data_IF_152565430104
#
_entry.id   IF_152565430104
#
_cell.length_a   1.000
_cell.length_b   1.000
_cell.length_c   1.000
_cell.angle_alpha   90.00
_cell.angle_beta   90.00
_cell.angle_gamma   90.00
#
_symmetry.space_group_name_H-M   'P 1'
#
loop_
_entity.id
_entity.type
_entity.pdbx_description
1 polymer ?
#
# COMPACT_ATOMS: atom_id res chain seq x y z
N UNK A 1 19.81 -56.89 15.73
CA UNK A 1 19.02 -55.52 16.64
C UNK A 1 20.34 -54.16 16.53
N UNK A 2 20.23 -53.36 15.80
CA UNK A 2 20.92 -51.96 15.79
C UNK A 2 20.97 -51.18 14.35
N UNK A 3 19.92 -51.28 13.84
CA UNK A 3 19.61 -51.18 12.41
C UNK A 3 18.16 -49.77 12.95
N UNK A 4 17.51 -50.16 13.99
CA UNK A 4 16.27 -49.07 14.05
C UNK A 4 16.44 -47.67 14.61
N UNK A 5 17.15 -47.00 15.57
CA UNK A 5 17.85 -46.23 16.37
C UNK A 5 17.97 -45.11 15.23
N UNK A 6 18.52 -44.82 13.81
CA UNK A 6 18.72 -44.26 12.95
C UNK A 6 18.06 -43.72 12.18
N UNK A 7 16.85 -44.81 11.79
CA UNK A 7 15.25 -44.12 11.11
C UNK A 7 14.46 -43.20 11.65
N UNK A 8 14.90 -43.63 13.45
CA UNK A 8 13.71 -42.63 14.12
C UNK A 8 14.36 -41.35 14.45
N UNK A 9 15.74 -41.05 14.23
CA UNK A 9 16.22 -39.59 14.24
C UNK A 9 16.18 -38.81 13.39
N UNK A 10 15.57 -39.37 11.59
CA UNK A 10 15.61 -38.76 10.94
C UNK A 10 14.23 -38.13 10.86
N UNK A 11 13.52 -39.07 11.24
CA UNK A 11 11.87 -38.30 11.59
C UNK A 11 11.70 -37.21 12.42
N UNK A 12 12.58 -37.64 13.40
CA UNK A 12 12.33 -36.29 14.19
C UNK A 12 12.70 -35.01 13.74
N UNK A 13 14.17 -34.57 12.94
CA UNK A 13 14.61 -33.82 12.25
C UNK A 13 13.79 -33.35 11.37
N UNK A 14 12.52 -34.33 10.68
CA UNK A 14 12.01 -34.02 9.94
C UNK A 14 10.91 -32.67 10.10
N UNK A 15 10.06 -33.57 11.28
CA UNK A 15 9.06 -32.54 12.41
C UNK A 15 9.88 -31.57 12.93
N UNK A 16 10.83 -31.28 13.08
CA UNK A 16 12.02 -30.23 13.64
C UNK A 16 11.69 -28.93 12.57
N UNK A 17 11.75 -28.94 11.43
CA UNK A 17 11.36 -28.62 10.17
C UNK A 17 10.29 -28.17 9.72
N UNK A 18 9.30 -28.70 10.06
CA UNK A 18 8.00 -27.92 10.77
C UNK A 18 7.94 -26.92 11.52
N UNK A 19 8.76 -26.62 12.29
CA UNK A 19 8.77 -25.47 12.35
C UNK A 19 8.58 -24.46 12.18
N UNK A 20 7.20 -23.82 12.47
CA UNK A 20 6.76 -22.72 12.07
C UNK A 20 6.97 -22.26 10.84
N UNK A 21 6.36 -21.78 9.70
CA UNK A 21 6.78 -21.50 8.27
C UNK A 21 5.70 -20.18 8.75
N UNK A 22 6.44 -19.36 9.60
CA UNK A 22 6.11 -18.02 10.03
C UNK A 22 6.96 -17.05 8.64
N UNK A 23 5.77 -16.17 8.19
CA UNK A 23 6.37 -15.69 7.16
C UNK A 23 7.56 -14.62 7.33
N UNK A 24 8.70 -14.44 6.73
CA UNK A 24 10.16 -14.17 6.98
C UNK A 24 9.24 -12.53 6.70
N UNK A 25 10.30 -11.95 7.96
CA UNK A 25 9.41 -9.98 7.97
C UNK A 25 9.97 -9.71 7.05
N UNK A 26 9.17 -8.61 6.27
CA UNK A 26 9.57 -7.76 5.99
C UNK A 26 10.60 -6.57 6.55
N UNK A 27 11.76 -6.57 5.88
CA UNK A 27 12.41 -5.45 5.97
C UNK A 27 12.29 -4.13 5.34
N UNK A 28 12.28 -3.39 5.48
CA UNK A 28 11.90 -2.26 4.73
C UNK A 28 12.82 -0.58 5.37
N UNK A 29 13.73 -0.10 4.76
CA UNK A 29 14.81 0.98 4.87
C UNK A 29 14.32 1.92 4.04
N UNK A 30 14.31 3.77 5.26
CA UNK A 30 13.37 4.77 4.89
C UNK A 30 15.04 5.42 5.15
N UNK A 31 15.56 6.03 4.10
CA UNK A 31 17.07 7.21 4.21
C UNK A 31 16.43 8.49 3.66
N UNK A 32 16.60 9.63 4.27
CA UNK A 32 16.25 11.23 4.27
C UNK A 32 17.56 11.73 4.10
N UNK A 33 17.58 12.73 3.19
CA UNK A 33 18.76 13.70 3.61
C UNK A 33 18.33 15.04 3.85
N UNK A 34 19.43 15.19 4.75
CA UNK A 34 18.68 16.49 5.63
C UNK A 34 18.82 17.80 4.58
N UNK A 35 19.56 18.25 3.31
CA UNK A 35 19.02 18.74 2.53
C UNK A 35 18.31 19.35 1.83
N UNK A 36 17.55 18.41 1.79
CA UNK A 36 15.62 18.43 1.53
C UNK A 36 15.06 18.84 2.43
N UNK A 37 14.92 19.06 4.07
CA UNK A 37 14.57 20.03 4.19
C UNK A 37 14.54 21.71 3.95
N UNK A 38 13.17 22.77 4.18
CA UNK A 38 13.26 24.07 3.46
C UNK A 38 12.67 24.25 5.07
N UNK A 39 12.85 25.48 5.70
CA UNK A 39 12.26 25.82 6.68
C UNK A 39 11.93 27.52 6.03
N UNK A 40 10.56 27.98 7.11
CA UNK A 40 9.96 29.11 6.19
C UNK A 40 8.93 29.20 7.78
N UNK A 41 8.67 30.46 7.90
CA UNK A 41 8.01 31.59 8.95
C UNK A 41 6.55 31.41 8.47
N UNK A 42 5.63 30.98 9.62
CA UNK A 42 4.12 31.65 9.15
C UNK A 42 3.68 32.57 10.49
N UNK A 43 3.75 33.60 10.36
CA UNK A 43 4.11 34.85 11.22
C UNK A 43 4.69 34.29 12.42
N UNK A 44 4.58 34.39 13.77
CA UNK A 44 5.47 33.96 15.02
C UNK A 44 5.64 32.27 15.09
N UNK A 45 5.40 31.32 14.08
CA UNK A 45 5.40 30.00 14.06
C UNK A 45 6.02 29.58 12.85
N UNK A 46 7.15 28.94 12.80
CA UNK A 46 7.84 27.71 12.38
C UNK A 46 6.98 26.69 11.35
N UNK A 47 7.84 26.29 10.41
CA UNK A 47 7.26 25.52 9.19
C UNK A 47 8.40 24.74 8.69
N UNK A 48 8.22 24.02 8.19
CA UNK A 48 9.39 22.87 8.22
C UNK A 48 8.70 21.91 7.04
N UNK A 49 9.46 21.86 5.60
CA UNK A 49 8.96 21.52 4.91
C UNK A 49 9.96 20.00 4.50
N UNK A 50 9.83 19.03 3.80
CA UNK A 50 10.13 18.37 3.20
C UNK A 50 9.80 18.00 1.89
N UNK A 51 10.57 17.76 0.82
CA UNK A 51 10.21 17.63 -1.12
C UNK A 51 9.48 16.51 -0.86
N UNK A 52 8.54 17.03 -1.48
CA UNK A 52 6.90 15.79 -1.77
C UNK A 52 6.69 15.29 -0.86
N UNK A 53 6.24 15.70 0.40
CA UNK A 53 6.07 15.12 1.76
C UNK A 53 4.75 15.42 1.94
N UNK A 54 3.30 15.22 2.44
CA UNK A 54 2.50 16.01 3.43
C UNK A 54 3.30 16.40 4.79
N UNK A 55 1.81 16.52 5.29
CA UNK A 55 1.88 16.64 7.03
C UNK A 55 1.03 16.18 7.85
N UNK A 56 1.65 16.24 8.65
CA UNK A 56 0.51 15.81 9.58
C UNK A 56 -0.58 15.80 10.20
N UNK A 57 -1.56 15.32 10.54
CA UNK A 57 -2.94 15.60 10.69
C UNK A 57 -3.52 15.79 12.00
N UNK A 58 -2.63 15.56 13.20
CA UNK A 58 -3.41 15.66 14.88
C UNK A 58 -3.21 17.06 14.76
N UNK A 59 -4.90 17.72 14.51
CA UNK A 59 -5.34 18.94 14.66
C UNK A 59 -4.39 19.78 15.80
N UNK A 60 -3.83 20.73 15.70
CA UNK A 60 -3.45 21.77 17.18
C UNK A 60 -2.44 21.26 17.69
N UNK A 61 -1.59 19.91 17.23
CA UNK A 61 -0.54 19.26 16.89
C UNK A 61 0.79 20.09 16.27
N UNK A 62 2.19 20.01 16.76
CA UNK A 62 3.13 20.36 15.59
C UNK A 62 3.51 19.49 14.71
N UNK A 63 2.83 20.75 13.53
CA UNK A 63 2.79 20.59 11.73
C UNK A 63 4.42 19.69 11.49
N UNK A 64 4.62 18.45 11.07
CA UNK A 64 5.62 17.91 10.92
C UNK A 64 5.10 17.36 9.51
N UNK A 65 6.09 17.08 8.56
CA UNK A 65 6.46 16.13 7.29
C UNK A 65 6.42 15.03 7.53
N UNK A 66 5.85 14.37 6.97
CA UNK A 66 5.73 12.67 6.80
C UNK A 66 5.29 11.91 5.54
N UNK A 67 6.19 11.42 5.25
CA UNK A 67 6.35 10.29 3.90
C UNK A 67 5.17 9.70 4.78
N UNK A 68 4.06 9.39 3.46
CA UNK A 68 3.39 8.01 3.23
C UNK A 68 3.52 6.91 2.35
N UNK A 69 4.35 5.97 3.14
CA UNK A 69 5.13 4.87 2.24
C UNK A 69 3.82 3.99 2.39
N UNK A 70 3.62 3.51 1.05
CA UNK A 70 2.74 1.96 0.63
C UNK A 70 3.59 0.66 0.19
N UNK A 71 2.71 -0.49 0.53
CA UNK A 71 3.52 -1.57 0.43
C UNK A 71 2.35 -2.70 0.17
N UNK A 72 2.45 -3.31 -0.96
CA UNK A 72 1.72 -4.42 -1.70
C UNK A 72 2.17 -5.76 -0.84
N UNK A 73 0.75 -6.14 0.01
CA UNK A 73 1.23 -7.14 0.52
C UNK A 73 0.37 -8.75 -0.55
N UNK A 74 0.55 -10.16 0.48
CA UNK A 74 -0.18 -10.86 -0.64
C UNK A 74 -1.76 -10.78 0.07
N UNK A 75 -2.52 -11.42 -0.59
CA UNK A 75 -3.88 -10.94 -0.68
C UNK A 75 -4.68 -11.51 0.68
N UNK A 76 -4.14 -12.70 0.57
CA UNK A 76 -4.22 -13.35 2.38
C UNK A 76 -3.87 -12.92 3.76
N UNK A 77 -3.18 -12.13 3.43
CA UNK A 77 -2.13 -11.49 4.82
C UNK A 77 -2.83 -9.70 5.48
N UNK A 78 -2.60 -9.39 6.58
CA UNK A 78 -2.48 -8.33 7.20
C UNK A 78 -1.53 -8.49 7.94
N UNK A 79 -0.39 -6.87 8.51
CA UNK A 79 0.65 -6.53 9.47
C UNK A 79 -0.31 -6.73 10.50
N UNK A 80 0.97 -7.48 11.30
CA UNK A 80 0.75 -8.31 12.82
C UNK A 80 0.67 -7.31 13.61
N UNK A 81 2.44 -6.75 13.04
CA UNK A 81 2.92 -5.74 13.77
C UNK A 81 4.19 -4.87 12.62
N UNK A 82 4.71 -3.94 13.15
CA UNK A 82 5.81 -2.75 13.10
C UNK A 82 6.72 -2.67 13.84
N UNK A 83 7.93 -3.12 13.78
CA UNK A 83 9.02 -2.97 15.00
C UNK A 83 10.25 -2.46 14.24
N UNK A 84 10.11 -1.17 14.76
CA UNK A 84 11.54 0.04 14.35
C UNK A 84 12.66 -1.05 14.75
N UNK A 85 13.60 -1.31 13.86
CA UNK A 85 15.14 -2.11 14.51
C UNK A 85 16.12 -1.02 14.88
N UNK A 86 16.29 0.23 14.20
CA UNK A 86 17.13 1.03 14.35
C UNK A 86 16.25 2.48 13.34
N UNK A 87 16.78 3.65 14.20
CA UNK A 87 17.10 5.10 14.05
C UNK A 87 18.23 5.30 13.90
N UNK A 88 18.90 6.00 12.95
CA UNK A 88 20.05 6.90 13.05
C UNK A 88 19.42 8.66 12.52
N UNK A 89 19.58 8.87 13.81
CA UNK A 89 18.94 10.50 14.24
C UNK A 89 20.10 11.19 14.51
N UNK A 90 19.69 12.67 14.21
CA UNK A 90 20.56 13.54 14.48
C UNK A 90 19.84 15.00 14.77
N UNK A 91 20.26 16.19 15.86
CA UNK A 91 19.46 16.87 16.20
C UNK A 91 19.63 17.76 14.99
N UNK A 92 18.70 19.27 14.90
CA UNK A 92 18.79 20.47 14.15
C UNK A 92 18.82 21.15 14.90
N UNK A 93 20.32 21.98 15.00
CA UNK A 93 20.39 23.26 15.45
C UNK A 93 19.62 23.80 15.33
N UNK A 94 18.89 24.91 16.16
CA UNK A 94 18.01 25.90 16.35
C UNK A 94 17.09 25.52 17.71
N UNK A 95 16.07 26.99 17.63
CA UNK A 95 14.48 26.69 19.08
C UNK A 95 13.41 27.10 17.72
N UNK A 96 12.81 25.59 17.37
CA UNK A 96 11.56 25.65 16.70
C UNK A 96 10.14 25.89 16.96
N UNK A 97 9.48 27.01 17.21
CA UNK A 97 8.19 27.27 17.56
C UNK A 97 6.76 26.80 16.18
N UNK A 98 6.71 25.44 16.34
CA UNK A 98 6.14 24.33 14.77
C UNK A 98 4.77 25.82 14.56
N UNK A 99 4.16 24.93 13.76
CA UNK A 99 3.17 25.59 13.44
C UNK A 99 2.32 24.35 13.78
N UNK A 100 0.98 25.15 14.33
CA UNK A 100 0.32 23.86 14.67
C UNK A 100 -0.69 23.57 13.66
N UNK A 101 -0.94 22.34 13.13
CA UNK A 101 -2.04 21.20 12.39
C UNK A 101 -3.34 22.04 12.37
N UNK A 102 -3.41 22.17 10.67
CA UNK A 102 -5.22 23.41 11.26
C UNK A 102 -6.08 22.10 10.29
N UNK A 103 -7.48 22.32 10.74
CA UNK A 103 -8.41 21.40 10.11
C UNK A 103 -8.33 21.57 8.18
N UNK A 104 -8.34 20.70 7.62
CA UNK A 104 -8.89 20.61 6.15
C UNK A 104 -10.11 21.83 6.26
N UNK A 105 -9.75 22.59 5.11
CA UNK A 105 -11.14 24.01 4.78
C UNK A 105 -11.54 23.82 3.63
N UNK A 106 -12.69 23.38 3.07
CA UNK A 106 -13.31 23.20 1.61
C UNK A 106 -13.42 25.02 1.16
N UNK A 107 -12.97 24.90 0.00
CA UNK A 107 -12.38 26.09 -0.57
C UNK A 107 -13.46 27.61 -0.93
N UNK A 108 -14.52 26.72 -1.18
CA UNK A 108 -15.81 27.44 -1.13
C UNK A 108 -16.64 27.84 0.28
N UNK A 109 -15.67 27.39 1.52
CA UNK A 109 -16.25 27.84 2.56
C UNK A 109 -15.79 28.96 2.91
N UNK A 110 -16.85 29.72 4.12
CA UNK A 110 -15.85 30.79 4.88
C UNK A 110 -14.52 30.32 5.87
N UNK A 111 -13.32 31.07 5.80
CA UNK A 111 -12.56 30.82 6.39
C UNK A 111 -12.30 30.18 7.83
N UNK A 112 -12.51 29.28 8.01
CA UNK A 112 -12.27 28.59 9.39
C UNK A 112 -11.41 29.46 10.64
N UNK A 113 -11.64 29.41 11.96
CA UNK A 113 -11.14 29.72 12.89
C UNK A 113 -9.72 29.36 13.01
N UNK A 114 -8.87 30.17 12.72
CA UNK A 114 -6.95 29.22 13.60
C UNK A 114 -7.35 28.86 14.87
N UNK A 115 -6.73 27.59 14.80
CA UNK A 115 -6.58 26.35 15.87
C UNK A 115 -5.02 26.80 16.50
N UNK A 116 -5.24 27.44 17.68
CA UNK A 116 -4.05 27.32 18.62
C UNK A 116 -3.50 26.59 19.17
N UNK A 117 -2.29 25.94 19.11
CA UNK A 117 -1.31 24.98 19.68
C UNK A 117 -2.29 24.64 20.81
N UNK A 118 -2.25 22.74 20.62
CA UNK A 118 -2.48 22.56 21.49
C UNK A 118 -1.76 22.55 22.81
N UNK A 119 -2.12 22.52 24.20
CA UNK A 119 -1.15 23.28 25.65
C UNK A 119 -0.14 22.00 25.71
N UNK A 120 -1.41 20.60 25.90
CA UNK A 120 -0.50 19.52 26.16
C UNK A 120 0.45 18.94 25.01
N UNK A 121 0.30 19.47 23.89
CA UNK A 121 0.96 18.66 22.85
C UNK A 121 2.57 19.60 22.68
N UNK A 122 2.18 20.99 23.13
CA UNK A 122 3.21 21.69 23.06
C UNK A 122 4.40 22.16 24.30
N UNK A 123 3.82 21.87 25.50
CA UNK A 123 4.30 21.45 26.54
C UNK A 123 5.12 19.95 26.90
N UNK A 124 4.75 19.10 26.40
CA UNK A 124 5.17 17.88 26.16
C UNK A 124 7.19 17.37 26.33
N UNK A 125 7.73 16.77 27.03
CA UNK A 125 9.03 16.00 26.87
C UNK A 125 8.82 15.27 25.98
N UNK A 126 7.95 14.62 25.71
CA UNK A 126 8.49 13.08 24.74
C UNK A 126 8.44 13.90 23.68
N UNK A 127 8.90 13.21 22.78
CA UNK A 127 8.80 13.76 21.19
C UNK A 127 8.02 13.48 20.07
N UNK A 128 7.40 14.70 19.71
CA UNK A 128 5.91 14.51 18.82
C UNK A 128 6.73 14.20 16.88
N UNK A 129 5.99 12.94 16.91
CA UNK A 129 4.74 12.10 17.07
C UNK A 129 6.11 11.06 17.84
N UNK A 130 5.54 10.17 19.12
CA UNK A 130 6.37 9.39 20.18
C UNK A 130 7.12 8.53 19.27
N UNK A 131 6.48 7.90 18.19
CA UNK A 131 6.96 6.67 16.96
C UNK A 131 7.67 7.48 15.94
N UNK A 132 8.92 7.26 15.03
CA UNK A 132 9.11 7.59 13.76
C UNK A 132 8.67 6.99 12.50
N UNK A 133 7.84 5.57 12.85
CA UNK A 133 6.84 4.68 12.31
C UNK A 133 5.33 4.39 13.20
N UNK A 134 4.33 4.85 11.73
CA UNK A 134 3.03 4.66 12.72
C UNK A 134 1.97 3.45 11.36
N UNK A 135 1.75 2.51 11.68
CA UNK A 135 1.09 1.71 10.67
C UNK A 135 -0.06 2.54 10.38
N UNK A 136 -0.47 2.94 9.21
CA UNK A 136 -1.68 3.96 8.74
C UNK A 136 -2.95 2.88 8.13
N UNK A 137 -3.46 3.75 6.88
CA UNK A 137 -4.71 2.57 6.76
C UNK A 137 -3.83 1.48 5.81
N UNK A 138 -5.21 0.01 5.84
CA UNK A 138 -4.87 -0.85 4.86
C UNK A 138 -5.98 -1.14 4.47
N UNK A 139 -5.73 -1.91 2.67
CA UNK A 139 -6.66 -1.62 1.85
C UNK A 139 -6.74 -2.52 0.25
N UNK A 140 -7.55 -2.06 -0.21
CA UNK A 140 -7.16 -2.81 -1.53
C UNK A 140 -7.37 -1.63 -2.72
N UNK A 141 -6.48 -2.10 -4.12
CA UNK A 141 -6.43 -1.35 -5.18
C UNK A 141 -6.39 -2.93 -6.39
N UNK A 142 -7.33 -3.16 -6.52
CA UNK A 142 -7.57 -3.99 -7.92
C UNK A 142 -7.39 -5.39 -7.74
N UNK A 143 -7.63 -5.58 -6.19
CA UNK A 143 -7.75 -6.94 -5.64
C UNK A 143 -6.15 -7.21 -4.72
N UNK A 144 -5.06 -6.22 -5.29
CA UNK A 144 -4.03 -6.16 -4.36
C UNK A 144 -4.12 -5.40 -2.81
N UNK A 145 -3.81 -6.07 -1.77
CA UNK A 145 -3.59 -5.35 -0.57
C UNK A 145 -2.92 -4.57 -0.46
N UNK A 146 -3.32 -3.37 -0.42
CA UNK A 146 -2.12 -1.99 -0.05
C UNK A 146 -2.28 -1.96 1.60
N UNK A 147 -1.14 -1.57 2.23
CA UNK A 147 -0.95 -0.97 3.33
C UNK A 147 0.11 0.21 3.52
N UNK A 148 -0.71 0.97 4.10
CA UNK A 148 0.67 2.51 3.87
C UNK A 148 1.14 2.18 4.98
N UNK A 149 2.34 3.50 5.67
CA UNK A 149 3.02 3.46 6.84
C UNK A 149 3.07 4.87 6.59
N UNK A 150 3.30 5.82 7.97
CA UNK A 150 3.24 6.94 8.03
C UNK A 150 4.88 7.42 8.39
N UNK A 151 5.31 7.69 8.12
CA UNK A 151 7.57 7.50 8.18
C UNK A 151 7.84 9.18 8.57
N UNK A 152 8.16 9.66 9.37
CA UNK A 152 8.50 10.96 9.81
C UNK A 152 10.12 11.18 10.42
N UNK A 153 10.29 11.50 8.91
CA UNK A 153 12.32 12.13 8.80
C UNK A 153 12.30 12.88 9.87
N UNK A 154 11.66 13.30 10.56
CA UNK A 154 11.28 14.61 11.97
C UNK A 154 10.80 14.42 13.22
N UNK A 155 11.08 14.48 14.36
CA UNK A 155 10.17 14.53 15.68
C UNK A 155 10.45 15.93 15.87
N UNK A 156 9.69 16.66 17.07
CA UNK A 156 9.81 17.24 17.44
C UNK A 156 9.81 17.60 19.38
N UNK A 157 10.14 17.81 20.39
CA UNK A 157 10.43 18.06 21.37
C UNK A 157 9.80 19.21 22.03
N UNK A 158 8.69 19.39 22.18
CA UNK A 158 8.09 20.77 22.52
C UNK A 158 8.91 21.43 23.23
N UNK A 159 9.04 21.01 24.62
CA UNK A 159 9.15 21.67 25.55
C UNK A 159 10.66 21.70 25.64
N UNK A 160 11.33 21.12 24.61
CA UNK A 160 12.88 22.32 24.42
C UNK A 160 12.61 22.97 22.61
N UNK A 161 11.66 23.09 22.38
CA UNK A 161 11.59 23.68 21.06
C UNK A 161 13.12 23.23 20.13
N UNK A 162 13.07 21.59 20.21
CA UNK A 162 14.06 20.82 19.22
C UNK A 162 13.67 19.96 18.31
N UNK A 163 14.09 20.16 17.29
CA UNK A 163 13.75 19.40 16.17
C UNK A 163 15.19 18.08 16.04
N UNK A 164 14.56 16.89 16.08
CA UNK A 164 15.32 15.74 15.34
C UNK A 164 15.01 15.30 14.14
N UNK A 165 16.34 14.82 13.56
CA UNK A 165 15.76 14.22 12.36
C UNK A 165 16.19 12.98 12.19
N UNK A 166 15.62 12.19 11.64
CA UNK A 166 15.58 10.92 11.78
C UNK A 166 16.98 10.35 9.92
N UNK A 167 17.69 10.22 9.73
CA UNK A 167 18.53 9.86 8.69
C UNK A 167 18.27 8.70 8.00
N UNK A 168 17.81 8.03 9.15
CA UNK A 168 17.50 6.50 8.52
C UNK A 168 16.87 5.49 9.62
N UNK A 169 15.74 5.31 9.03
CA UNK A 169 14.75 4.43 9.44
C UNK A 169 14.44 2.98 9.19
N UNK A 170 15.47 1.86 10.07
CA UNK A 170 15.46 0.78 9.63
C UNK A 170 13.85 -0.33 9.92
N UNK A 171 12.58 -0.60 9.61
CA UNK A 171 11.36 -1.34 9.29
C UNK A 171 11.16 -2.42 9.29
N UNK A 172 10.84 -3.55 10.83
CA UNK A 172 10.82 -4.44 10.47
C UNK A 172 9.19 -4.85 10.49
N UNK A 173 8.71 -5.48 9.51
CA UNK A 173 7.39 -5.63 8.94
C UNK A 173 6.74 -6.96 9.25
N UNK A 174 6.06 -7.62 10.37
CA UNK A 174 5.40 -9.07 10.24
C UNK A 174 3.95 -9.09 9.93
N UNK A 175 3.68 -10.00 9.27
CA UNK A 175 2.39 -10.35 8.99
C UNK A 175 1.63 -11.77 9.61
N UNK A 176 0.06 -11.07 9.33
CA UNK A 176 -0.56 -12.74 9.77
C UNK A 176 -1.99 -12.83 8.69
N UNK A 177 -2.31 -13.92 9.00
CA UNK A 177 -3.01 -14.60 8.51
C UNK A 177 -5.02 -13.67 8.58
N UNK A 178 -5.01 -13.16 7.29
CA UNK A 178 -6.62 -12.16 7.41
C UNK A 178 -7.71 -13.13 7.56
N UNK A 179 -8.71 -12.90 8.03
CA UNK A 179 -9.81 -14.09 8.87
C UNK A 179 -10.84 -13.93 7.75
N UNK A 180 -10.83 -12.87 6.91
CA UNK A 180 -11.74 -12.92 6.19
C UNK A 180 -11.37 -13.77 4.47
N UNK A 181 -11.97 -13.90 3.72
CA UNK A 181 -12.02 -14.50 2.36
C UNK A 181 -11.36 -13.55 1.49
N UNK A 182 -10.01 -14.37 1.34
CA UNK A 182 -9.23 -13.71 0.01
C UNK A 182 -9.86 -12.57 -0.94
N UNK A 183 -8.84 -11.56 -1.38
CA UNK A 183 -9.52 -11.06 -2.23
C UNK A 183 -9.48 -11.15 -3.65
N UNK A 184 -10.71 -11.71 -3.27
CA UNK A 184 -10.97 -12.65 -5.62
C UNK A 184 -10.71 -11.24 -6.54
N UNK A 185 -9.55 -11.15 -7.85
CA UNK A 185 -9.64 -10.84 -8.34
C UNK A 185 -10.60 -11.68 -9.51
N UNK A 186 -11.58 -11.22 -9.67
CA UNK A 186 -12.42 -11.50 -11.11
C UNK A 186 -11.85 -10.43 -12.41
N UNK A 187 -11.11 -11.28 -13.02
CA UNK A 187 -10.58 -10.76 -14.27
C UNK A 187 -9.36 -11.52 -14.98
N UNK A 188 -8.99 -11.12 -16.07
CA UNK A 188 -7.62 -11.95 -16.78
C UNK A 188 -6.91 -11.94 -16.77
N UNK A 189 -5.91 -12.39 -17.04
CA UNK A 189 -4.24 -12.60 -16.57
C UNK A 189 -3.76 -11.31 -17.15
N UNK A 190 -4.28 -11.21 -18.52
CA UNK A 190 -4.04 -9.48 -19.04
C UNK A 190 -4.45 -8.31 -18.13
N UNK A 191 -5.56 -8.47 -17.40
CA UNK A 191 -6.06 -7.41 -16.57
C UNK A 191 -5.10 -7.22 -14.84
N UNK A 192 -4.92 -8.36 -14.39
CA UNK A 192 -3.80 -8.46 -13.39
C UNK A 192 -2.70 -8.09 -13.86
N UNK A 193 -2.46 -8.09 -15.25
CA UNK A 193 -1.00 -7.57 -15.59
C UNK A 193 -1.02 -5.96 -15.35
N UNK A 194 -2.20 -5.66 -16.32
CA UNK A 194 -2.21 -4.27 -15.98
C UNK A 194 -2.29 -3.69 -15.01
N UNK A 195 -3.47 -4.17 -14.51
CA UNK A 195 -3.46 -3.71 -12.97
C UNK A 195 -2.22 -3.56 -12.32
N UNK A 196 -1.08 -4.38 -12.16
CA UNK A 196 0.16 -4.81 -11.53
C UNK A 196 0.90 -3.63 -12.01
N UNK A 197 0.86 -3.52 -12.92
CA UNK A 197 1.82 -1.93 -13.52
C UNK A 197 1.09 -0.58 -12.92
N UNK A 198 0.00 -0.45 -12.58
CA UNK A 198 -0.58 0.76 -11.70
C UNK A 198 -0.22 0.74 -10.31
N UNK A 199 -0.11 -0.94 -9.74
CA UNK A 199 0.27 -0.98 -8.32
C UNK A 199 1.67 -0.72 -8.06
N UNK A 200 2.57 -1.00 -8.79
CA UNK A 200 4.01 -0.49 -8.92
C UNK A 200 4.61 0.43 -8.87
N UNK A 201 3.64 1.88 -9.54
CA UNK A 201 3.60 2.93 -9.71
C UNK A 201 3.55 3.76 -8.26
N UNK A 202 2.61 2.79 -7.18
CA UNK A 202 2.03 3.89 -5.77
C UNK A 202 3.07 3.04 -4.80
N UNK A 203 3.31 1.43 -4.74
CA UNK A 203 4.23 0.99 -3.66
C UNK A 203 5.22 1.00 -3.95
N UNK A 204 6.39 1.03 -3.07
CA UNK A 204 7.43 0.42 -2.40
C UNK A 204 8.23 -0.58 -3.13
N UNK A 205 7.45 -1.78 -2.60
CA UNK A 205 7.91 -2.76 -2.88
C UNK A 205 8.01 -3.61 -4.31
N UNK A 206 7.76 -2.85 -5.26
CA UNK A 206 7.52 -2.48 -6.79
C UNK A 206 7.94 -4.25 -7.02
N UNK A 207 8.64 -5.00 -6.99
CA UNK A 207 9.21 -6.09 -7.29
C UNK A 207 8.40 -7.42 -6.75
N UNK A 208 7.78 -7.31 -5.71
CA UNK A 208 7.36 -8.01 -5.16
C UNK A 208 5.70 -8.15 -5.52
N UNK A 209 4.96 -6.68 -5.74
CA UNK A 209 3.62 -6.88 -6.98
C UNK A 209 3.02 -8.11 -7.45
N UNK A 210 4.33 -8.37 -8.31
CA UNK A 210 3.73 -9.85 -9.10
C UNK A 210 3.53 -11.10 -8.37
N UNK A 211 4.36 -11.30 -7.14
CA UNK A 211 3.95 -12.29 -6.54
C UNK A 211 3.24 -12.39 -5.30
N UNK A 212 3.30 -10.91 -4.92
CA UNK A 212 1.86 -10.58 -3.73
C UNK A 212 0.57 -10.33 -4.28
N UNK A 213 0.29 -10.03 -5.91
CA UNK A 213 -0.78 -10.04 -6.10
C UNK A 213 -1.81 -11.25 -6.19
N UNK A 214 -3.76 -10.42 -6.14
CA UNK A 214 -4.53 -11.53 -6.35
C UNK A 214 -4.29 -12.59 -7.08
N UNK A 215 -4.85 -13.73 -6.82
CA UNK A 215 -5.01 -14.82 -7.73
C UNK A 215 -5.76 -15.11 -8.52
N UNK A 216 -5.64 -15.27 -9.82
CA UNK A 216 -7.14 -14.78 -11.05
C UNK A 216 -7.59 -16.41 -10.80
N UNK A 217 -8.78 -16.29 -10.63
CA UNK A 217 -10.00 -17.41 -10.81
C UNK A 217 -10.51 -17.26 -11.96
N UNK A 218 -9.65 -18.32 -12.91
CA UNK A 218 -10.34 -18.29 -14.66
C UNK A 218 -11.23 -19.71 -13.75
N UNK A 219 -12.39 -19.40 -13.91
CA UNK A 219 -13.63 -20.11 -13.52
C UNK A 219 -13.16 -21.49 -14.82
N UNK A 220 -13.04 -22.48 -14.93
CA UNK A 220 -12.18 -23.48 -15.75
C UNK A 220 -13.65 -24.58 -15.90
N UNK A 221 -14.58 -24.11 -14.89
CA UNK A 221 -15.89 -24.77 -15.21
C UNK A 221 -16.44 -24.41 -16.66
N UNK A 222 -16.13 -25.10 -17.81
CA UNK A 222 -17.17 -24.62 -18.83
C UNK A 222 -16.60 -24.61 -20.24
N UNK A 223 -15.88 -24.71 -20.89
CA UNK A 223 -15.33 -25.03 -22.37
C UNK A 223 -15.45 -23.64 -23.09
N UNK A 224 -14.48 -22.65 -22.53
CA UNK A 224 -14.31 -21.29 -23.58
C UNK A 224 -12.43 -21.66 -23.52
N UNK A 225 -11.94 -22.04 -24.50
CA UNK A 225 -10.48 -21.89 -25.12
C UNK A 225 -10.25 -20.53 -25.23
N UNK A 226 -11.16 -19.72 -25.96
CA UNK A 226 -10.55 -18.46 -26.34
C UNK A 226 -11.29 -17.33 -25.37
N UNK A 227 -10.70 -16.04 -24.84
CA UNK A 227 -11.06 -15.46 -23.74
C UNK A 227 -11.21 -14.01 -24.48
N UNK A 228 -11.92 -13.28 -24.81
CA UNK A 228 -12.19 -12.32 -25.35
C UNK A 228 -12.18 -10.67 -24.50
N UNK A 229 -11.79 -10.23 -25.26
CA UNK A 229 -11.80 -8.14 -23.91
C UNK A 229 -12.66 -7.86 -23.86
N UNK A 230 -13.98 -8.15 -25.39
CA UNK A 230 -15.08 -7.34 -25.65
C UNK A 230 -15.90 -8.83 -26.74
N UNK A 231 -17.08 -8.50 -25.86
CA UNK A 231 -17.89 -9.46 -26.96
C UNK A 231 -18.90 -8.70 -27.23
N UNK A 232 -19.32 -8.57 -28.62
CA UNK A 232 -20.34 -7.98 -29.37
C UNK A 232 -21.81 -8.72 -28.93
N UNK A 233 -22.85 -8.86 -28.59
CA UNK A 233 -23.96 -9.90 -28.37
C UNK A 233 -24.93 -9.23 -29.43
N UNK A 234 -24.99 -10.37 -30.51
CA UNK A 234 -26.25 -9.68 -31.62
C UNK A 234 -26.97 -10.60 -32.24
N UNK A 235 -27.56 -10.24 -33.06
CA UNK A 235 -28.76 -11.38 -34.04
C UNK A 235 -27.96 -11.48 -34.91
N UNK A 236 -28.04 -12.84 -35.50
CA UNK A 236 -27.44 -13.33 -37.08
C UNK A 236 -27.57 -12.41 -38.00
N UNK A 237 -28.49 -11.36 -38.26
CA UNK A 237 -29.13 -10.48 -39.04
C UNK A 237 -28.17 -9.30 -38.98
N UNK A 238 -27.63 -8.97 -38.03
CA UNK A 238 -26.88 -7.95 -37.49
C UNK A 238 -25.34 -8.19 -37.42
N UNK A 239 -25.20 -9.36 -37.00
CA UNK A 239 -23.50 -10.03 -37.28
C UNK A 239 -22.49 -9.47 -38.26
N UNK A 240 -22.87 -9.01 -39.21
CA UNK A 240 -22.22 -8.51 -40.47
C UNK A 240 -21.81 -7.07 -40.04
N UNK A 241 -22.85 -6.65 -39.67
CA UNK A 241 -22.85 -5.19 -39.48
C UNK A 241 -22.01 -4.22 -38.46
N UNK A 242 -21.78 -5.41 -37.37
CA UNK A 242 -20.94 -5.22 -36.44
C UNK A 242 -19.07 -5.50 -36.47
N UNK A 243 -18.99 -5.93 -37.73
CA UNK A 243 -17.37 -6.44 -38.38
C UNK A 243 -16.89 -5.56 -37.82
N UNK A 244 -17.38 -4.06 -38.57
CA UNK A 244 -16.34 -3.09 -38.62
C UNK A 244 -15.87 -2.06 -36.76
N UNK A 245 -16.95 -2.81 -36.76
CA UNK A 245 -16.21 -2.11 -34.86
C UNK A 245 -15.45 -3.12 -34.34
N UNK A 246 -16.02 -4.93 -34.31
CA UNK A 246 -14.82 -5.69 -33.99
C UNK A 246 -13.96 -5.26 -34.27
N UNK A 247 -13.40 -5.45 -35.63
CA UNK A 247 -11.59 -4.65 -35.90
C UNK A 247 -11.51 -3.60 -35.58
N UNK A 248 -12.62 -2.59 -35.67
CA UNK A 248 -11.66 -1.22 -34.75
C UNK A 248 -11.44 -1.46 -33.22
N UNK A 249 -12.20 -2.25 -32.27
CA UNK A 249 -11.84 -2.80 -31.70
C UNK A 249 -10.36 -3.45 -31.13
N UNK A 250 -10.29 -4.43 -32.11
CA UNK A 250 -8.67 -5.41 -32.06
C UNK A 250 -7.94 -4.66 -32.20
N UNK A 251 -8.03 -3.49 -33.28
CA UNK A 251 -7.21 -2.77 -33.74
C UNK A 251 -6.60 -1.81 -32.39
N UNK A 252 -7.56 -1.62 -31.49
CA UNK A 252 -6.94 -0.66 -30.10
C UNK A 252 -6.36 -1.10 -28.67
N UNK A 253 -6.38 -2.75 -29.14
CA UNK A 253 -5.42 -3.83 -28.82
C UNK A 253 -7.15 -4.67 -27.54
N UNK A 254 -7.88 -4.42 -28.04
CA UNK A 254 -9.24 -5.36 -27.37
C UNK A 254 -9.66 -6.71 -28.38
N UNK A 255 -9.38 -7.59 -27.81
CA UNK A 255 -9.49 -8.88 -29.22
C UNK A 255 -11.26 -8.51 -28.36
N UNK A 256 -11.63 -8.55 -29.89
CA UNK A 256 -13.43 -8.44 -29.83
C UNK A 256 -13.80 -9.39 -30.60
N UNK A 257 -14.45 -10.28 -30.22
CA UNK A 257 -15.76 -11.50 -30.77
C UNK A 257 -16.91 -10.80 -31.01
N UNK A 258 -17.26 -11.19 -32.15
CA UNK A 258 -19.19 -11.10 -32.49
C UNK A 258 -19.56 -12.34 -32.17
N UNK A 259 -20.89 -12.57 -31.28
CA UNK A 259 -21.33 -13.89 -30.79
C UNK A 259 -22.40 -13.41 -31.38
N UNK A 260 -23.41 -14.28 -31.82
CA UNK A 260 -24.94 -14.27 -31.93
C UNK A 260 -25.54 -15.18 -30.97
N UNK A 261 -27.11 -14.45 -30.90
CA UNK A 261 -27.78 -15.07 -29.71
C UNK A 261 -27.94 -16.25 -30.18
N UNK A 262 -28.57 -16.68 -31.54
CA UNK A 262 -28.94 -18.50 -31.88
C UNK A 262 -27.51 -19.50 -31.41
N UNK A 263 -26.38 -18.81 -31.96
CA UNK A 263 -24.78 -19.43 -30.90
C UNK A 263 -25.29 -19.92 -29.77
N UNK A 264 -25.36 -18.62 -29.21
CA UNK A 264 -25.54 -19.29 -26.94
C UNK A 264 -26.42 -20.34 -26.93
N UNK A 265 -27.77 -19.77 -27.62
CA UNK A 265 -29.10 -20.67 -27.22
C UNK A 265 -28.56 -22.06 -27.90
N UNK A 266 -27.70 -22.61 -28.14
CA UNK A 266 -27.18 -23.78 -29.50
C UNK A 266 -26.26 -23.97 -28.39
N UNK A 267 -25.01 -23.60 -27.95
CA UNK A 267 -23.71 -24.11 -27.17
C UNK A 267 -24.02 -23.74 -25.13
N UNK A 268 -24.78 -23.50 -24.99
CA UNK A 268 -25.39 -23.27 -23.40
C UNK A 268 -26.49 -22.99 -23.02
N UNK A 269 -26.49 -24.28 -22.28
CA UNK A 269 -28.06 -24.88 -21.69
C UNK A 269 -28.53 -23.46 -20.60
N UNK A 270 -27.16 -22.85 -19.83
CA UNK A 270 -28.11 -22.31 -18.47
C UNK A 270 -27.04 -23.01 -17.73
#
# INVERSE_FOLDING_TARGET
MKVLTTSLLFIFILIFCFGWLQAQPYLQIFTFQQQELKFDKADVYDQVYYQDLEFSRDIGAPQLPVKIARLAIPSNKEIANITIRHVEREPIEGNYHLFPVQPPQVLSNPKIKFVEPNPEAYTSSTPYPAASVQIGAQGSFSGYSIVSMLVYPLQYVPSQKQLIFNRRIEVEISYQERESSQLNFSGTTLTRQLMGTSVKSIVQNRDQVVSVGPSVITNSSGRLTETHLYVIITSDQLSSSFQALADWKTRKGLSAKIVTISWINSNYTG
#
